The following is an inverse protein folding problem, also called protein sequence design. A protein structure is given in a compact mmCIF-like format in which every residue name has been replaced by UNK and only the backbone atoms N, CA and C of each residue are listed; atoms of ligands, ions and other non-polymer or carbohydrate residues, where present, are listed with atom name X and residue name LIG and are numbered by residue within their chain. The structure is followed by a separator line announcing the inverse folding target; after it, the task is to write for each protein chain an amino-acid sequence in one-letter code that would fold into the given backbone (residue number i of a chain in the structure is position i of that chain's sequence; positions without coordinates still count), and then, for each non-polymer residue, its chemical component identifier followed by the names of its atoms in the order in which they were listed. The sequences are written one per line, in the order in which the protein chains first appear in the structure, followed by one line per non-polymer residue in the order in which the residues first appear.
data_IF_367195306929
#
_entry.id   IF_367195306929
#
_cell.length_a   1.000
_cell.length_b   1.000
_cell.length_c   1.000
_cell.angle_alpha   90.00
_cell.angle_beta   90.00
_cell.angle_gamma   90.00
#
_symmetry.space_group_name_H-M   'P 1'
#
loop_
_entity.id
_entity.type
_entity.pdbx_description
1 polymer ?
#
# COMPACT_ATOMS: atom_id res chain seq x y z
N UNK A 1 27.26 7.06 12.92
CA UNK A 1 26.97 6.44 13.59
C UNK A 1 26.70 4.91 13.73
N UNK A 2 26.99 4.25 14.88
CA UNK A 2 26.66 3.27 13.59
C UNK A 2 24.95 2.47 14.26
N UNK A 3 24.85 1.32 13.28
CA UNK A 3 23.26 1.25 13.10
C UNK A 3 22.83 0.66 14.49
N UNK A 4 23.42 -0.02 15.66
CA UNK A 4 22.70 -0.35 16.72
C UNK A 4 22.72 1.27 17.66
N UNK A 5 23.81 1.97 17.50
CA UNK A 5 23.39 3.36 18.18
C UNK A 5 22.30 4.07 17.75
N UNK A 6 21.75 4.18 16.57
CA UNK A 6 21.11 4.92 16.32
C UNK A 6 19.47 3.96 16.64
N UNK A 7 19.65 3.18 16.24
CA UNK A 7 18.37 2.13 16.59
C UNK A 7 18.06 1.90 18.24
N UNK A 8 19.07 1.94 19.41
CA UNK A 8 19.36 2.22 20.57
C UNK A 8 18.42 3.61 20.61
N UNK A 9 19.08 4.51 20.05
CA UNK A 9 18.75 6.12 19.93
C UNK A 9 16.88 6.65 20.34
N UNK A 10 17.04 6.11 19.10
CA UNK A 10 15.41 5.76 18.09
C UNK A 10 14.19 5.42 19.54
N UNK A 11 14.81 3.81 20.16
CA UNK A 11 13.82 3.22 21.00
C UNK A 11 13.92 3.73 21.93
N UNK A 12 15.13 4.49 22.88
CA UNK A 12 15.09 5.44 23.76
C UNK A 12 14.22 6.64 24.22
N UNK A 13 13.61 7.08 22.67
CA UNK A 13 13.01 8.74 22.35
C UNK A 13 11.57 7.75 22.31
N UNK A 14 11.30 6.65 22.13
CA UNK A 14 9.88 6.39 21.80
C UNK A 14 8.68 6.45 22.40
N UNK A 15 7.83 6.79 22.38
CA UNK A 15 7.21 6.92 21.45
C UNK A 15 7.64 7.97 20.36
N UNK A 16 8.35 8.23 18.99
CA UNK A 16 7.87 8.68 17.83
C UNK A 16 7.53 8.41 16.85
N UNK A 17 7.10 9.37 16.07
CA UNK A 17 6.03 9.59 14.93
C UNK A 17 7.02 9.90 13.60
N UNK A 18 6.34 9.83 12.44
CA UNK A 18 6.91 9.86 11.27
C UNK A 18 7.66 11.45 11.15
N UNK A 19 9.11 10.99 10.72
CA UNK A 19 10.26 12.25 10.33
C UNK A 19 9.74 13.41 11.95
N UNK A 20 9.69 12.78 12.72
CA UNK A 20 9.95 13.34 14.51
C UNK A 20 11.84 13.70 14.89
N UNK A 21 12.20 12.88 13.86
CA UNK A 21 13.69 13.29 13.94
C UNK A 21 14.26 13.26 12.74
N UNK A 22 14.43 14.06 11.81
CA UNK A 22 15.24 14.00 10.49
C UNK A 22 16.50 13.44 10.70
N UNK A 23 17.36 14.24 11.61
CA UNK A 23 18.85 13.83 11.47
C UNK A 23 18.74 12.17 12.34
N UNK A 24 18.33 11.23 12.84
CA UNK A 24 18.35 10.01 12.99
C UNK A 24 18.32 9.73 11.43
N UNK A 25 16.87 9.64 10.97
CA UNK A 25 16.66 9.58 9.41
C UNK A 25 17.41 9.44 8.53
N UNK A 26 18.07 10.49 8.66
CA UNK A 26 19.61 11.08 7.43
C UNK A 26 20.47 10.13 7.75
N UNK A 27 20.81 9.66 9.25
CA UNK A 27 21.52 8.88 9.64
C UNK A 27 21.43 7.38 9.18
N UNK A 28 20.12 7.06 9.08
CA UNK A 28 19.89 5.57 8.51
C UNK A 28 19.74 5.53 7.01
N UNK A 29 19.48 6.80 6.38
CA UNK A 29 19.33 7.12 4.86
C UNK A 29 21.37 6.58 3.94
N UNK A 30 22.29 6.56 5.00
CA UNK A 30 23.66 6.42 5.05
C UNK A 30 23.79 4.38 5.18
N UNK A 31 22.82 4.03 5.00
CA UNK A 31 22.76 2.44 4.84
C UNK A 31 22.40 2.09 3.51
N UNK A 32 22.36 0.88 3.14
CA UNK A 32 22.06 0.31 1.77
C UNK A 32 21.05 -0.51 2.25
N UNK A 33 19.63 -0.29 1.05
CA UNK A 33 18.82 -1.13 1.58
C UNK A 33 18.72 -2.54 1.71
N UNK A 34 19.41 -3.11 1.27
CA UNK A 34 20.08 -4.53 1.69
C UNK A 34 20.15 -4.96 3.04
N UNK A 35 20.96 -3.73 4.09
CA UNK A 35 21.27 -4.55 5.18
C UNK A 35 19.62 -3.65 6.26
N UNK A 36 18.89 -2.54 5.93
CA UNK A 36 18.07 -1.89 6.48
C UNK A 36 17.15 -2.80 6.06
N UNK A 37 16.55 -3.85 5.35
CA UNK A 37 15.40 -5.06 4.84
C UNK A 37 15.93 -6.26 5.83
N UNK A 38 17.62 -6.40 6.02
CA UNK A 38 17.79 -7.37 7.05
C UNK A 38 17.43 -6.94 8.60
N UNK A 39 17.34 -5.90 8.21
CA UNK A 39 17.17 -5.29 9.80
C UNK A 39 15.84 -5.18 10.21
N UNK A 40 15.04 -4.77 9.05
CA UNK A 40 13.51 -4.82 9.38
C UNK A 40 12.91 -6.23 9.72
N UNK A 41 13.37 -7.01 8.89
CA UNK A 41 13.50 -8.91 9.09
C UNK A 41 13.72 -9.03 10.55
N UNK A 42 14.60 -8.87 11.16
CA UNK A 42 15.06 -9.07 12.40
C UNK A 42 13.76 -8.27 13.58
N UNK A 43 13.63 -7.15 13.33
CA UNK A 43 12.64 -5.69 14.29
C UNK A 43 11.38 -6.87 14.06
N UNK A 44 11.18 -6.78 12.91
CA UNK A 44 9.34 -7.85 12.64
C UNK A 44 9.02 -9.09 13.35
N UNK A 45 10.47 -9.59 13.24
CA UNK A 45 10.42 -11.15 14.22
C UNK A 45 10.26 -10.88 15.82
N UNK A 46 11.18 -9.64 16.09
CA UNK A 46 11.29 -9.38 17.79
C UNK A 46 10.18 -9.13 17.96
N UNK A 47 9.17 -8.34 17.51
CA UNK A 47 7.84 -7.82 17.49
C UNK A 47 6.93 -8.75 17.72
N UNK A 48 7.28 -9.80 16.90
CA UNK A 48 5.69 -10.66 16.65
C UNK A 48 6.11 -11.92 18.41
N UNK A 49 7.41 -12.40 18.47
CA UNK A 49 8.14 -13.15 19.51
C UNK A 49 6.94 -12.30 20.91
N UNK A 50 6.65 -11.54 20.62
CA UNK A 50 5.68 -11.12 22.46
C UNK A 50 4.63 -10.93 21.92
N UNK A 51 3.86 -10.07 23.18
CA UNK A 51 2.51 -10.03 23.47
C UNK A 51 2.18 -8.79 22.00
N UNK A 52 0.85 -8.99 21.44
CA UNK A 52 0.42 -8.27 20.15
C UNK A 52 -0.38 -6.96 21.32
N UNK A 53 -0.59 -6.20 20.44
CA UNK A 53 -0.71 -4.93 21.02
C UNK A 53 -2.36 -4.48 21.36
N UNK A 54 -3.23 -5.76 20.49
CA UNK A 54 -4.34 -5.75 21.10
C UNK A 54 -5.02 -6.93 22.19
N UNK A 55 -3.85 -7.32 22.24
CA UNK A 55 -3.61 -8.11 23.87
C UNK A 55 -2.86 -7.52 24.99
N UNK A 56 -2.07 -6.67 24.98
CA UNK A 56 -1.30 -5.90 25.55
C UNK A 56 -2.08 -4.98 26.77
N UNK A 57 -1.86 -5.59 28.09
CA UNK A 57 -2.32 -5.17 29.28
C UNK A 57 -1.56 -4.65 30.49
N UNK A 58 -0.27 -4.36 30.07
CA UNK A 58 0.81 -4.02 31.11
C UNK A 58 2.09 -3.23 30.38
N UNK A 59 2.15 -1.76 31.13
CA UNK A 59 2.81 -0.39 30.61
C UNK A 59 3.76 -0.79 30.08
N UNK A 60 4.33 -2.11 30.22
CA UNK A 60 5.88 -2.38 29.87
C UNK A 60 5.95 -3.30 28.24
N UNK A 61 4.22 -3.66 28.00
CA UNK A 61 4.18 -4.19 27.28
C UNK A 61 3.95 -3.53 25.66
N UNK A 62 3.04 -2.63 26.55
CA UNK A 62 2.97 -1.06 25.24
C UNK A 62 4.49 -0.22 25.19
N UNK A 63 5.11 0.02 25.98
CA UNK A 63 6.53 0.31 25.80
C UNK A 63 7.24 -0.05 24.68
N UNK A 64 7.62 -1.57 24.99
CA UNK A 64 7.89 -2.53 23.86
C UNK A 64 7.66 -2.37 22.29
N UNK A 65 6.13 -2.45 22.36
CA UNK A 65 5.50 -2.00 21.24
C UNK A 65 5.65 -0.87 20.51
N UNK A 66 5.95 0.23 21.12
CA UNK A 66 5.85 1.51 20.44
C UNK A 66 7.65 1.44 20.02
N UNK A 67 8.10 1.06 21.17
CA UNK A 67 10.12 0.74 20.50
C UNK A 67 9.98 -0.04 19.85
N UNK A 68 8.95 -0.75 18.66
CA UNK A 68 9.29 -1.92 17.51
C UNK A 68 8.54 -0.67 16.76
N UNK A 69 7.26 -0.08 17.21
CA UNK A 69 6.48 0.41 16.02
C UNK A 69 7.83 1.69 15.75
N UNK A 70 7.75 2.74 16.26
CA UNK A 70 9.01 3.59 16.04
C UNK A 70 10.34 3.33 15.27
N UNK A 71 11.20 2.05 15.39
CA UNK A 71 11.81 1.73 14.99
C UNK A 71 11.68 0.99 13.42
N UNK A 72 10.37 0.24 13.28
CA UNK A 72 9.97 0.27 12.34
C UNK A 72 9.52 1.21 11.19
N UNK A 73 8.94 1.95 11.70
CA UNK A 73 8.86 3.30 10.91
C UNK A 73 9.63 4.11 10.50
N UNK A 74 10.80 4.70 11.07
CA UNK A 74 12.02 4.64 10.65
C UNK A 74 13.09 3.79 9.54
N UNK A 75 12.57 2.84 9.54
CA UNK A 75 13.47 1.74 8.83
C UNK A 75 12.97 1.77 7.63
N UNK A 76 11.49 1.58 7.51
CA UNK A 76 10.64 1.23 6.26
C UNK A 76 10.68 3.46 5.70
N UNK A 77 10.86 4.40 6.27
CA UNK A 77 11.22 5.99 5.77
C UNK A 77 12.77 5.45 5.15
N UNK A 78 13.72 5.37 5.80
CA UNK A 78 14.68 5.49 5.27
C UNK A 78 14.81 4.55 3.60
N UNK A 79 14.37 3.47 3.68
CA UNK A 79 14.15 2.79 2.41
C UNK A 79 13.23 3.12 1.64
N UNK A 80 12.45 3.92 1.73
CA UNK A 80 11.64 5.03 0.82
C UNK A 80 12.14 5.99 0.25
N UNK A 81 13.18 6.58 1.53
CA UNK A 81 14.13 8.01 1.04
C UNK A 81 14.89 7.92 0.03
N UNK A 82 15.82 6.08 -0.01
CA UNK A 82 16.41 6.00 -1.29
C UNK A 82 15.53 5.93 -2.60
N UNK A 83 14.67 5.64 -2.80
CA UNK A 83 13.85 6.39 -4.10
C UNK A 83 14.05 5.02 -4.99
N UNK A 84 14.25 3.71 -4.53
CA UNK A 84 14.55 2.57 -5.04
C UNK A 84 13.59 1.54 -5.32
N UNK A 85 12.50 1.72 -6.08
CA UNK A 85 11.12 0.80 -6.00
C UNK A 85 11.13 -0.65 -5.88
N UNK A 86 12.32 -1.20 -6.50
CA UNK A 86 12.76 -2.66 -5.92
C UNK A 86 12.57 -3.15 -4.91
N UNK A 87 12.63 -2.56 -3.99
CA UNK A 87 12.36 -2.55 -2.39
C UNK A 87 10.83 -3.39 -2.23
N UNK A 88 9.72 -2.54 -3.36
CA UNK A 88 8.22 -2.60 -3.02
C UNK A 88 8.10 -4.80 -3.01
N UNK A 89 8.19 -5.70 -3.58
CA UNK A 89 8.28 -6.66 -3.45
C UNK A 89 8.46 -6.89 -1.92
N UNK A 90 9.74 -7.05 -1.46
CA UNK A 90 10.29 -7.36 -0.44
C UNK A 90 9.48 -6.62 0.94
N UNK A 91 8.82 -5.79 0.62
CA UNK A 91 7.87 -4.69 2.17
C UNK A 91 6.56 -5.31 1.48
N UNK A 92 5.91 -6.08 0.50
CA UNK A 92 4.43 -6.52 0.75
C UNK A 92 4.57 -7.48 1.72
N UNK A 93 5.18 -8.42 2.23
CA UNK A 93 4.58 -9.02 3.56
C UNK A 93 4.51 -8.45 4.90
N UNK A 94 4.74 -7.33 4.68
CA UNK A 94 4.20 -6.41 6.08
C UNK A 94 3.46 -5.53 5.79
N UNK A 95 2.81 -5.84 4.66
CA UNK A 95 1.16 -5.13 4.25
C UNK A 95 0.22 -6.24 5.19
N UNK A 96 -0.59 -5.41 6.31
CA UNK A 96 -1.76 -6.20 7.23
C UNK A 96 -2.49 -6.57 6.44
N UNK A 97 -2.81 -7.88 7.15
CA UNK A 97 -3.89 -8.77 6.28
C UNK A 97 -5.40 -8.30 6.58
N UNK A 98 -6.03 -8.39 5.56
CA UNK A 98 -7.46 -8.25 6.41
C UNK A 98 -8.69 -8.71 7.42
N UNK A 99 -7.31 -9.90 7.86
CA UNK A 99 -7.83 -10.95 9.26
C UNK A 99 -6.57 -11.18 10.10
N UNK A 100 -6.80 -10.19 10.61
CA UNK A 100 -5.47 -9.23 11.52
C UNK A 100 -4.83 -10.75 12.05
N UNK A 101 -5.84 -11.75 12.71
CA UNK A 101 -5.30 -13.19 13.15
C UNK A 101 -4.23 -13.80 12.20
N UNK A 102 -4.05 -13.56 11.51
CA UNK A 102 -2.84 -14.13 10.27
C UNK A 102 -1.97 -13.20 9.95
N UNK A 103 -1.28 -12.15 10.85
CA UNK A 103 -0.50 -11.79 10.67
C UNK A 103 0.32 -12.04 12.13
N UNK A 104 1.63 -12.08 11.71
CA UNK A 104 2.35 -12.19 12.65
C UNK A 104 2.88 -11.00 13.80
N UNK A 105 2.47 -9.99 13.36
CA UNK A 105 2.44 -8.44 14.00
C UNK A 105 1.15 -8.10 14.23
N UNK A 106 -0.03 -7.45 15.40
CA UNK A 106 -0.78 -6.47 15.10
C UNK A 106 -0.11 -5.26 14.60
N UNK A 107 -0.34 -4.50 13.91
CA UNK A 107 0.00 -3.27 13.56
C UNK A 107 -1.31 -1.84 13.96
N UNK A 108 -0.97 -1.28 14.43
CA UNK A 108 -2.19 0.33 14.20
C UNK A 108 -2.35 0.72 13.29
N UNK A 109 -2.97 1.54 13.07
CA UNK A 109 -3.46 2.35 11.47
C UNK A 109 -2.50 2.92 11.28
N UNK A 110 -1.78 3.95 11.99
CA UNK A 110 -0.65 4.77 11.65
C UNK A 110 0.21 4.04 11.11
N UNK A 111 0.78 2.49 11.74
CA UNK A 111 2.09 2.19 11.09
C UNK A 111 1.40 1.44 9.64
N UNK A 112 0.53 0.93 9.43
CA UNK A 112 0.20 -0.11 8.72
C UNK A 112 -0.25 1.03 6.88
N UNK A 113 -1.13 2.56 7.33
CA UNK A 113 -0.42 3.39 7.08
C UNK A 113 0.48 3.40 6.14
N UNK A 114 1.32 3.76 7.23
CA UNK A 114 2.97 4.12 6.48
C UNK A 114 3.20 3.48 5.69
N UNK A 115 3.06 1.77 5.82
CA UNK A 115 3.79 1.04 5.24
C UNK A 115 3.11 1.33 3.71
N UNK A 116 1.86 1.46 3.44
CA UNK A 116 0.73 1.72 2.69
C UNK A 116 1.05 2.40 1.57
N UNK A 117 0.88 3.83 2.25
CA UNK A 117 1.21 4.82 1.72
C UNK A 117 2.34 4.85 1.21
N UNK A 118 3.79 4.52 1.71
CA UNK A 118 5.28 4.57 1.32
C UNK A 118 5.33 3.64 0.09
N UNK A 119 4.78 2.40 -0.18
CA UNK A 119 4.74 1.72 -1.42
C UNK A 119 4.49 2.05 -2.47
N UNK A 120 3.37 2.86 -2.37
CA UNK A 120 2.20 3.93 -3.17
C UNK A 120 2.67 5.38 -3.55
N UNK A 121 4.19 5.99 -3.09
CA UNK A 121 4.00 7.34 -2.66
C UNK A 121 5.37 7.81 -4.01
N UNK A 122 4.82 8.05 -4.76
CA UNK A 122 5.13 9.07 -6.12
C UNK A 122 5.95 10.17 -5.81
N UNK A 123 6.44 10.32 -4.36
CA UNK A 123 7.19 11.53 -4.08
C UNK A 123 8.99 10.70 -3.97
N UNK A 124 8.35 9.73 -3.58
CA UNK A 124 9.58 8.75 -3.43
C UNK A 124 9.90 7.76 -4.71
N UNK A 125 8.83 7.31 -5.16
CA UNK A 125 9.00 6.66 -6.50
C UNK A 125 9.12 7.04 -7.80
N UNK A 126 8.04 7.78 -7.65
CA UNK A 126 7.85 8.71 -9.42
C UNK A 126 6.76 7.78 -9.51
N UNK A 127 6.97 7.38 -11.08
CA UNK A 127 5.78 6.48 -11.73
C UNK A 127 6.49 5.13 -11.94
N UNK A 128 7.07 4.71 -11.91
CA UNK A 128 8.83 3.53 -11.60
C UNK A 128 7.90 2.51 -10.36
N UNK A 129 7.60 3.14 -9.82
CA UNK A 129 6.68 1.93 -8.36
C UNK A 129 5.61 0.89 -8.96
N UNK A 130 4.70 1.71 -10.16
CA UNK A 130 3.46 1.51 -10.79
C UNK A 130 3.96 0.08 -11.15
N UNK A 131 4.70 -0.09 -12.61
CA UNK A 131 4.75 -1.14 -12.80
C UNK A 131 5.64 -2.99 -12.14
N UNK A 132 6.63 -2.18 -11.05
CA UNK A 132 6.74 -2.75 -10.24
C UNK A 132 5.77 -3.58 -8.91
N UNK A 133 5.15 -2.37 -8.67
CA UNK A 133 3.74 -3.00 -7.83
C UNK A 133 2.95 -4.04 -8.47
N UNK A 134 2.66 -3.20 -9.62
CA UNK A 134 1.23 -4.54 -10.32
C UNK A 134 2.53 -5.68 -10.76
N UNK A 135 3.16 -5.81 -11.20
CA UNK A 135 4.27 -6.92 -11.23
C UNK A 135 4.56 -8.09 -10.14
N UNK A 136 4.15 -7.82 -8.66
CA UNK A 136 4.19 -8.49 -7.21
C UNK A 136 2.98 -8.64 -6.54
N UNK A 137 1.52 -7.54 -6.90
CA UNK A 137 0.40 -6.86 -6.35
C UNK A 137 -0.23 -8.64 -5.92
N UNK A 138 0.15 -9.47 -6.63
CA UNK A 138 -0.49 -10.87 -7.25
C UNK A 138 0.07 -11.56 -5.26
N UNK A 139 0.79 -11.07 -4.73
CA UNK A 139 1.11 -11.76 -3.33
C UNK A 139 0.44 -11.06 -1.86
N UNK A 140 -0.41 -9.87 -2.46
CA UNK A 140 -1.54 -10.19 -1.33
C UNK A 140 -2.32 -10.10 -1.44
N UNK A 141 -2.93 -11.09 -2.80
CA UNK A 141 -4.24 -11.82 -2.67
C UNK A 141 -3.73 -13.18 -2.36
N UNK A 142 -5.01 -13.82 -1.64
CA UNK A 142 -6.35 -13.37 -0.95
C UNK A 142 -5.96 -12.68 0.34
N UNK A 143 -5.00 -12.39 0.87
CA UNK A 143 -4.23 -12.32 2.53
C UNK A 143 -4.86 -10.82 2.54
N UNK A 144 -4.68 -10.10 1.59
CA UNK A 144 -4.44 -8.11 1.80
C UNK A 144 -5.45 -7.94 0.56
N UNK A 145 -6.87 -8.10 0.70
CA UNK A 145 -7.36 -7.51 -0.94
C UNK A 145 -7.29 -6.17 -0.42
N UNK A 146 -8.00 -5.30 0.82
CA UNK A 146 -8.21 -4.52 0.80
C UNK A 146 -7.09 -3.32 0.84
N UNK A 147 -5.98 -3.54 1.36
CA UNK A 147 -4.25 -3.25 0.52
C UNK A 147 -4.88 -2.90 -0.90
N UNK A 148 -4.54 -4.36 -1.61
CA UNK A 148 -4.58 -4.40 -3.32
C UNK A 148 -5.53 -3.51 -3.40
N UNK A 149 -6.57 -3.42 -3.30
CA UNK A 149 -7.89 -2.64 -3.80
C UNK A 149 -7.56 -1.16 -3.41
N UNK A 150 -6.55 -0.55 -2.71
CA UNK A 150 -6.67 0.83 -2.04
C UNK A 150 -5.28 1.02 -2.89
N UNK A 151 -4.04 0.20 -3.59
CA UNK A 151 -3.25 0.54 -4.34
C UNK A 151 -3.23 0.42 -5.26
N UNK A 152 -4.51 0.22 -5.91
CA UNK A 152 -4.65 0.22 -7.39
C UNK A 152 -5.81 1.18 -7.33
N UNK A 153 -6.28 1.55 -6.40
CA UNK A 153 -6.88 3.14 -6.56
C UNK A 153 -6.32 4.02 -6.52
N UNK A 154 -5.01 4.63 -5.48
CA UNK A 154 -3.52 5.25 -5.70
C UNK A 154 -2.97 5.26 -6.97
N UNK A 155 -2.62 3.99 -7.87
CA UNK A 155 -2.17 3.99 -8.91
C UNK A 155 -3.03 4.82 -10.01
N UNK A 156 -4.46 4.89 -9.87
CA UNK A 156 -5.05 5.45 -11.06
C UNK A 156 -5.16 6.96 -10.53
N UNK A 157 -5.48 7.56 -8.78
CA UNK A 157 -5.45 8.68 -8.16
C UNK A 157 -4.15 9.12 -9.01
N UNK A 158 -2.75 8.58 -9.04
CA UNK A 158 -1.67 9.41 -9.42
C UNK A 158 -1.57 10.15 -10.39
N UNK A 159 -2.06 8.64 -11.51
CA UNK A 159 -2.20 8.67 -13.12
C UNK A 159 -3.25 9.86 -13.47
N UNK A 160 -4.13 9.75 -12.70
CA UNK A 160 -5.16 10.99 -13.23
C UNK A 160 -4.48 12.49 -12.79
N UNK A 161 -3.96 12.73 -11.41
CA UNK A 161 -3.66 13.80 -11.21
C UNK A 161 -1.89 14.36 -11.10
N UNK A 162 -1.43 13.62 -10.36
CA UNK A 162 0.05 14.06 -10.35
C UNK A 162 0.61 13.59 -12.04
N UNK A 163 0.94 12.37 -12.73
CA UNK A 163 1.52 12.16 -13.92
C UNK A 163 0.46 12.96 -15.44
N UNK A 164 -1.17 13.10 -14.83
CA UNK A 164 -1.84 13.54 -15.73
C UNK A 164 -1.69 12.17 -17.34
N UNK A 165 -1.81 11.05 -17.36
CA UNK A 165 -1.50 10.07 -18.05
C UNK A 165 -1.90 8.88 -17.70
N UNK A 166 -3.71 8.70 -17.69
CA UNK A 166 -3.92 7.38 -17.27
C UNK A 166 -3.21 6.45 -18.65
N UNK A 167 -2.77 6.61 -19.86
CA UNK A 167 -2.30 5.96 -20.79
C UNK A 167 -0.94 4.96 -19.88
N UNK A 168 -0.45 5.38 -19.49
CA UNK A 168 0.95 5.07 -18.66
C UNK A 168 1.19 3.61 -17.80
N UNK A 169 -0.27 3.55 -16.74
CA UNK A 169 -0.98 2.84 -16.17
C UNK A 169 -1.60 2.25 -16.93
N UNK A 170 -2.54 2.30 -17.79
CA UNK A 170 -3.19 1.22 -18.88
C UNK A 170 -2.45 0.31 -19.55
N UNK A 171 -0.69 0.91 -20.07
CA UNK A 171 -0.15 0.27 -20.38
C UNK A 171 0.67 -0.57 -19.67
N UNK A 172 1.04 -0.06 -18.31
CA UNK A 172 1.46 -1.39 -17.17
C UNK A 172 0.62 -3.04 -17.03
N UNK A 173 -0.66 -2.48 -17.27
CA UNK A 173 -1.56 -3.35 -16.72
C UNK A 173 -0.97 -4.73 -16.87
N UNK A 174 -0.24 -5.61 -18.66
CA UNK A 174 -0.05 -6.74 -18.79
C UNK A 174 0.88 -7.00 -17.77
N UNK A 175 1.10 -6.46 -17.17
CA UNK A 175 2.81 -7.11 -15.97
C UNK A 175 1.89 -7.72 -14.88
N UNK A 176 0.26 -7.66 -14.57
CA UNK A 176 -0.07 -7.97 -13.69
C UNK A 176 -0.63 -9.30 -14.02
N UNK A 177 -0.91 -10.43 -12.55
CA UNK A 177 -1.11 -11.81 -13.44
C UNK A 177 -2.89 -11.84 -13.38
N UNK A 178 -3.10 -12.01 -14.57
CA UNK A 178 -4.72 -11.84 -14.90
C UNK A 178 -5.54 -12.08 -14.12
N UNK A 179 -5.55 -13.21 -13.45
CA UNK A 179 -6.89 -14.08 -12.64
C UNK A 179 -6.49 -13.08 -11.11
N UNK A 180 -5.58 -12.85 -10.43
CA UNK A 180 -5.04 -11.77 -9.20
C UNK A 180 -5.97 -10.18 -10.29
N UNK A 181 -5.33 -9.55 -10.88
CA UNK A 181 -6.07 -8.54 -11.24
C UNK A 181 -7.42 -8.86 -11.39
N UNK A 182 -8.01 -9.41 -12.13
CA UNK A 182 -8.94 -9.53 -12.02
C UNK A 182 -10.31 -9.49 -11.07
N UNK A 183 -9.75 -10.22 -9.87
CA UNK A 183 -10.23 -10.17 -8.79
C UNK A 183 -10.27 -9.01 -8.32
N UNK A 184 -8.78 -8.26 -8.04
CA UNK A 184 -9.01 -6.99 -7.04
C UNK A 184 -9.80 -6.12 -7.58
N UNK A 185 -9.90 -5.87 -9.33
CA UNK A 185 -10.53 -5.10 -10.34
C UNK A 185 -12.57 -5.21 -9.52
N UNK A 186 -12.64 -6.73 -9.99
CA UNK A 186 -13.87 -6.78 -9.61
C UNK A 186 -14.40 -6.87 -7.97
N UNK A 187 -13.67 -6.97 -7.39
CA UNK A 187 -13.78 -6.04 -5.88
C UNK A 187 -14.26 -4.78 -5.67
N UNK A 188 -13.10 -4.07 -6.04
CA UNK A 188 -13.34 -2.84 -6.28
C UNK A 188 -14.35 -2.13 -7.25
N UNK A 189 -14.72 -2.99 -7.94
CA UNK A 189 -15.98 -2.23 -8.35
C UNK A 189 -17.32 -2.66 -7.76
N UNK A 190 -17.34 -4.07 -7.13
CA UNK A 190 -18.68 -4.14 -5.98
C UNK A 190 -18.44 -3.10 -4.59
N UNK A 191 -17.66 -3.10 -4.24
CA UNK A 191 -16.91 -2.18 -2.91
C UNK A 191 -17.71 -1.10 -3.32
N UNK A 192 -17.14 -0.28 -4.58
CA UNK A 192 -17.85 0.93 -4.92
C UNK A 192 -19.11 1.51 -4.58
N UNK A 193 -20.02 0.04 -5.70
CA UNK A 193 -21.13 0.17 -6.11
C UNK A 193 -21.97 0.01 -4.65
N UNK A 194 -21.22 -0.74 -3.40
CA UNK A 194 -21.68 -0.84 -2.62
C UNK A 194 -21.74 0.23 -1.39
N UNK A 195 -20.74 1.54 -1.69
CA UNK A 195 -20.80 2.57 -1.16
C UNK A 195 -21.24 3.55 -1.64
N UNK A 196 -21.90 3.68 -2.74
CA UNK A 196 -22.57 4.07 -3.24
C UNK A 196 -24.14 4.25 -3.24
N UNK A 197 -24.75 2.93 -2.98
CA UNK A 197 -25.90 2.63 -2.16
C UNK A 197 -26.11 2.87 -0.63
N UNK A 198 -24.70 3.07 0.27
CA UNK A 198 -24.96 3.30 1.12
C UNK A 198 -25.31 4.40 1.74
N UNK A 199 -24.80 5.32 0.72
CA UNK A 199 -24.83 6.81 0.85
C UNK A 199 -26.48 7.04 0.57
N UNK A 200 -27.47 6.35 0.41
CA UNK A 200 -28.75 6.62 -0.33
C UNK A 200 -29.14 7.51 -1.20
N UNK A 201 -27.96 7.90 -2.41
CA UNK A 201 -28.05 8.81 -3.80
C UNK A 201 -29.15 8.32 -4.78
N UNK A 202 -30.22 7.62 -5.24
CA UNK A 202 -30.59 7.45 -6.11
C UNK A 202 -30.23 7.97 -7.43
N UNK A 203 -30.32 9.59 -7.50
CA UNK A 203 -30.17 10.25 -8.50
C UNK A 203 -28.41 9.73 -8.97
N UNK A 204 -27.74 9.68 -8.27
CA UNK A 204 -25.93 9.07 -8.29
C UNK A 204 -25.95 8.04 -8.91
N UNK A 205 -26.77 7.03 -8.15
CA UNK A 205 -26.75 5.52 -9.03
C UNK A 205 -27.57 5.24 -9.91
N UNK A 206 -28.81 5.74 -10.04
CA UNK A 206 -28.95 5.74 -11.88
C UNK A 206 -27.87 6.41 -12.78
N UNK A 207 -27.09 7.42 -12.27
CA UNK A 207 -26.40 8.07 -13.38
C UNK A 207 -24.94 7.48 -13.85
N UNK A 208 -24.55 6.61 -12.49
CA UNK A 208 -23.78 5.66 -12.77
C UNK A 208 -23.88 4.23 -13.34
N UNK A 209 -25.14 3.91 -13.18
CA UNK A 209 -25.73 2.87 -14.16
C UNK A 209 -25.66 3.09 -15.32
N UNK A 210 -26.50 4.06 -16.12
CA UNK A 210 -26.41 5.03 -17.21
C UNK A 210 -25.08 4.88 -17.71
N UNK A 211 -24.20 5.41 -16.93
CA UNK A 211 -22.71 5.38 -17.75
C UNK A 211 -22.10 4.35 -17.91
N UNK A 212 -22.40 3.56 -17.08
CA UNK A 212 -21.51 1.63 -16.99
C UNK A 212 -22.29 0.94 -18.29
N UNK A 213 -23.17 1.99 -18.93
CA UNK A 213 -24.25 1.11 -19.83
C UNK A 213 -23.42 1.34 -21.16
N UNK A 214 -22.16 2.24 -21.35
CA UNK A 214 -21.84 2.92 -22.19
C UNK A 214 -20.58 2.80 -22.33
N UNK A 215 -19.94 2.50 -23.52
CA UNK A 215 -18.76 2.46 -23.61
C UNK A 215 -17.70 3.25 -22.90
N UNK A 216 -16.54 3.18 -22.18
CA UNK A 216 -15.99 3.88 -21.72
C UNK A 216 -14.76 3.67 -22.25
N UNK A 217 -14.65 5.28 -23.19
CA UNK A 217 -13.22 5.26 -23.81
C UNK A 217 -12.00 5.85 -23.30
N UNK A 218 -12.36 7.02 -22.12
CA UNK A 218 -11.29 7.57 -21.64
C UNK A 218 -12.08 8.01 -19.94
N UNK A 219 -10.89 8.02 -18.82
CA UNK A 219 -11.48 8.56 -17.41
C UNK A 219 -11.07 9.85 -17.03
N UNK A 220 -11.79 10.47 -16.54
CA UNK A 220 -10.79 11.83 -15.48
C UNK A 220 -11.00 11.54 -14.19
N UNK A 221 -10.26 12.28 -13.08
CA UNK A 221 -10.58 12.87 -12.04
C UNK A 221 -11.41 12.52 -11.09
N UNK A 222 -12.69 13.22 -12.04
CA UNK A 222 -14.13 13.67 -11.61
C UNK A 222 -14.42 12.21 -11.65
N UNK A 223 -14.27 11.85 -12.39
CA UNK A 223 -15.34 10.74 -12.44
C UNK A 223 -15.28 9.58 -11.16
N UNK A 224 -16.95 8.96 -11.13
CA UNK A 224 -16.81 8.40 -9.59
C UNK A 224 -16.05 7.12 -10.21
N UNK A 225 -15.14 6.80 -8.95
CA UNK A 225 -14.04 5.60 -8.47
C UNK A 225 -14.44 4.12 -9.43
N UNK A 226 -16.22 3.31 -9.22
CA UNK A 226 -16.43 2.64 -10.04
C UNK A 226 -16.29 2.88 -11.75
N UNK A 227 -16.07 4.15 -12.05
CA UNK A 227 -16.00 4.36 -13.66
C UNK A 227 -14.99 4.34 -13.92
N UNK A 228 -14.12 4.97 -13.25
CA UNK A 228 -11.96 4.64 -13.34
C UNK A 228 -12.04 3.14 -13.12
N UNK A 229 -12.13 2.48 -12.39
CA UNK A 229 -11.69 1.04 -12.19
C UNK A 229 -12.55 0.54 -13.54
N UNK A 230 -14.28 0.70 -13.57
CA UNK A 230 -13.93 -0.41 -15.28
C UNK A 230 -13.85 0.30 -16.14
N UNK A 231 -13.39 1.30 -16.04
CA UNK A 231 -12.38 1.32 -17.49
C UNK A 231 -11.37 0.61 -17.80
N UNK A 232 -10.39 0.77 -16.50
CA UNK A 232 -8.88 -0.47 -16.32
C UNK A 232 -9.43 -1.79 -16.77
N UNK A 233 -10.63 -2.06 -16.09
CA UNK A 233 -11.09 -3.53 -16.57
C UNK A 233 -11.46 -3.68 -17.63
N UNK A 234 -11.90 -2.43 -18.61
CA UNK A 234 -12.22 -2.44 -20.25
C UNK A 234 -10.38 -2.97 -20.58
N UNK A 235 -10.13 -1.85 -20.46
CA UNK A 235 -8.71 -2.02 -21.17
C UNK A 235 -7.71 -3.66 -20.63
N UNK A 236 -7.88 -3.86 -19.50
CA UNK A 236 -7.05 -4.72 -19.16
C UNK A 236 -7.62 -6.44 -19.78
N UNK A 237 -8.72 -6.22 -20.11
CA UNK A 237 -9.49 -7.67 -21.05
C UNK A 237 -9.26 -7.27 -22.17
N UNK A 238 -9.01 -5.97 -23.20
CA UNK A 238 -8.28 -5.95 -24.13
C UNK A 238 -7.13 -6.49 -24.63
N UNK A 239 -6.55 -6.33 -23.47
CA UNK A 239 -4.84 -6.84 -23.48
C UNK A 239 -5.17 -8.32 -23.28
N UNK A 240 -5.60 -8.99 -22.76
CA UNK A 240 -5.42 -10.39 -22.82
C UNK A 240 -6.70 -11.21 -23.55
N UNK A 241 -6.98 -10.91 -24.50
CA UNK A 241 -8.29 -11.11 -25.16
C UNK A 241 -9.66 -11.62 -24.61
N UNK A 242 -10.71 -11.31 -25.50
CA UNK A 242 -12.27 -11.78 -24.94
C UNK A 242 -12.22 -13.24 -25.07
N UNK A 243 -11.33 -13.90 -23.85
CA UNK A 243 -11.77 -15.20 -22.94
C UNK A 243 -13.00 -14.79 -22.05
N UNK A 244 -14.44 -14.77 -22.54
CA UNK A 244 -15.26 -14.66 -21.78
C UNK A 244 -16.56 -14.66 -22.67
#
# INVERSE_FOLDING_TARGET
MTREQIYTEIRERSPLGVGSDPGLLEALEAFEDEELLEDLEELYQEWGRGIQLNRARKKEEFERIQKCESLFDFITQAIFHHGDPAVIPQLLKYVPSDDTDQDLVFMEDYSSEHICNGITDADYFGEEYIPVLLGCIHELVPRAMRAADTFLYRMILQNLIKFKNIDFLVNCLHLAKRETLLKILDYSIRDALEEIKEKNNDERIENVIKRLKEPIDSIVFDDEGVIQVTFLRQEFLKLHGHDG
#
